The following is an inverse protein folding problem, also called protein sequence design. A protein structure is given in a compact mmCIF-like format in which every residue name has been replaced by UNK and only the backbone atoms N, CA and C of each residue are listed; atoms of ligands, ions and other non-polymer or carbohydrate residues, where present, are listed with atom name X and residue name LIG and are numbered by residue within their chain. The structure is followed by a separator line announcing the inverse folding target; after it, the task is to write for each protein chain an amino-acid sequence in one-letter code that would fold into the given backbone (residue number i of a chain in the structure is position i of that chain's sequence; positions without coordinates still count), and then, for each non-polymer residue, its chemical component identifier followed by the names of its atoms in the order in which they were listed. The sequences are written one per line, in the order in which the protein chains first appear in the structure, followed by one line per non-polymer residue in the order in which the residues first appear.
data_IF_308060045010
#
_entry.id   IF_308060045010
#
_cell.length_a   1.000
_cell.length_b   1.000
_cell.length_c   1.000
_cell.angle_alpha   90.00
_cell.angle_beta   90.00
_cell.angle_gamma   90.00
#
_symmetry.space_group_name_H-M   'P 1'
#
loop_
_entity.id
_entity.type
_entity.pdbx_description
1 polymer ?
#
# COMPACT_ATOMS: atom_id res chain seq x y z
N UNK A 1 24.96 -4.41 28.58
CA UNK A 1 24.26 -3.20 27.38
C UNK A 1 23.66 -2.91 26.84
N UNK A 2 23.15 -2.22 25.87
CA UNK A 2 21.62 -2.05 25.61
C UNK A 2 22.22 -2.22 23.73
N UNK A 3 21.26 -3.39 22.98
CA UNK A 3 21.07 -2.78 22.09
C UNK A 3 19.59 -3.79 21.55
N UNK A 4 18.22 -3.80 21.82
CA UNK A 4 17.28 -4.15 21.30
C UNK A 4 16.95 -3.31 19.65
N UNK A 5 17.04 -4.01 18.38
CA UNK A 5 16.54 -3.08 17.33
C UNK A 5 15.52 -2.83 17.27
N UNK A 6 15.20 -1.57 17.96
CA UNK A 6 14.43 -1.27 17.60
C UNK A 6 14.24 -0.82 15.49
N UNK A 7 13.33 -1.14 15.22
CA UNK A 7 13.62 -0.99 13.79
C UNK A 7 12.84 0.49 13.76
N UNK A 8 13.37 1.51 14.20
CA UNK A 8 12.91 2.90 13.93
C UNK A 8 13.80 3.13 12.59
N UNK A 9 12.87 3.44 11.47
CA UNK A 9 13.40 4.12 10.25
C UNK A 9 14.14 5.13 10.33
N UNK A 10 15.48 5.44 10.08
CA UNK A 10 16.21 6.16 10.17
C UNK A 10 15.01 7.85 10.06
N UNK A 11 15.21 9.20 10.74
CA UNK A 11 14.48 10.11 11.10
C UNK A 11 13.67 10.99 10.00
N UNK A 12 14.83 10.72 8.67
CA UNK A 12 14.69 11.06 7.15
C UNK A 12 13.86 10.31 6.70
N UNK A 13 13.47 9.29 6.98
CA UNK A 13 12.93 8.49 6.05
C UNK A 13 10.77 8.37 6.74
N UNK A 14 10.93 8.62 7.76
CA UNK A 14 9.61 9.28 8.33
C UNK A 14 9.47 10.49 8.11
N UNK A 15 9.97 11.26 7.74
CA UNK A 15 10.14 12.77 7.36
C UNK A 15 9.36 12.60 5.94
N UNK A 16 10.31 12.42 4.88
CA UNK A 16 10.23 12.03 3.68
C UNK A 16 8.86 11.60 3.30
N UNK A 17 8.53 10.58 4.00
CA UNK A 17 7.28 9.76 3.89
C UNK A 17 5.68 10.57 4.40
N UNK A 18 6.15 11.53 5.30
CA UNK A 18 5.15 12.44 5.78
C UNK A 18 4.89 13.55 4.39
N UNK A 19 6.15 14.36 3.84
CA UNK A 19 6.09 15.68 3.30
C UNK A 19 5.38 14.86 1.74
N UNK A 20 6.13 13.86 1.16
CA UNK A 20 5.90 13.46 -0.28
C UNK A 20 4.09 13.50 -0.97
N UNK A 21 3.29 13.68 0.24
CA UNK A 21 2.22 13.80 -0.77
C UNK A 21 1.58 15.12 -1.23
N UNK A 22 2.71 16.16 0.15
CA UNK A 22 2.20 17.91 -0.75
C UNK A 22 2.78 18.24 -1.40
N UNK A 23 4.17 17.57 -2.07
CA UNK A 23 4.96 18.01 -2.88
C UNK A 23 4.40 18.26 -4.51
N UNK A 24 3.49 16.93 -4.62
CA UNK A 24 2.82 17.04 -6.02
C UNK A 24 1.59 18.39 -6.03
N UNK A 25 1.05 18.73 -4.70
CA UNK A 25 0.03 19.49 -4.95
C UNK A 25 0.31 20.49 -4.81
N UNK A 26 1.61 21.12 -4.43
CA UNK A 26 1.99 22.43 -4.16
C UNK A 26 2.71 22.99 -5.45
N UNK A 27 3.43 21.54 -6.52
CA UNK A 27 3.38 22.01 -7.77
C UNK A 27 2.70 22.14 -8.73
N UNK A 28 1.14 21.09 -8.49
CA UNK A 28 0.32 21.43 -9.25
C UNK A 28 -0.57 22.75 -9.08
N UNK A 29 -0.55 23.24 -7.80
CA UNK A 29 -1.04 24.84 -7.12
C UNK A 29 -0.36 25.75 -7.93
N UNK A 30 1.16 25.55 -8.04
CA UNK A 30 2.48 26.79 -8.46
C UNK A 30 2.08 26.86 -10.04
N UNK A 31 2.10 25.20 -10.51
CA UNK A 31 1.66 25.76 -12.23
C UNK A 31 0.32 25.94 -12.64
N UNK A 32 -0.35 26.18 -11.88
CA UNK A 32 -2.15 26.50 -11.96
C UNK A 32 -1.90 28.47 -11.56
N UNK A 33 -1.35 28.17 -10.78
CA UNK A 33 -1.03 29.48 -10.60
C UNK A 33 -0.20 30.88 -11.75
N UNK A 34 1.12 29.78 -12.00
CA UNK A 34 1.42 30.34 -13.64
C UNK A 34 0.66 30.58 -14.80
N UNK A 35 -0.07 29.73 -14.92
CA UNK A 35 -1.06 29.37 -15.67
C UNK A 35 -2.22 31.10 -16.11
N UNK A 36 -2.49 30.50 -14.64
CA UNK A 36 -3.74 31.80 -14.65
C UNK A 36 -3.48 33.55 -14.41
N UNK A 37 -2.12 33.12 -13.95
CA UNK A 37 -1.51 34.86 -14.39
C UNK A 37 -0.69 35.41 -15.66
N UNK A 38 -0.57 33.85 -16.32
CA UNK A 38 -0.27 34.17 -17.94
C UNK A 38 -1.63 34.57 -18.93
N UNK A 39 -2.03 33.80 -18.47
CA UNK A 39 -3.69 34.27 -19.47
C UNK A 39 -4.56 35.16 -18.76
N UNK A 40 -4.24 35.63 -17.52
CA UNK A 40 -4.71 37.18 -17.22
C UNK A 40 -3.47 38.36 -18.08
N UNK A 41 -2.09 38.41 -17.76
CA UNK A 41 -1.53 39.24 -18.35
C UNK A 41 -1.98 39.16 -19.79
N UNK A 42 -2.25 38.65 -20.87
CA UNK A 42 -2.73 38.38 -22.10
C UNK A 42 -3.97 38.87 -21.98
N UNK A 43 -4.79 38.41 -21.46
CA UNK A 43 -5.94 39.48 -21.73
C UNK A 43 -6.00 40.88 -21.37
N UNK A 44 -4.99 41.46 -20.22
CA UNK A 44 -4.81 42.68 -20.37
C UNK A 44 -4.30 43.33 -21.49
N UNK A 45 -3.58 42.45 -22.03
CA UNK A 45 -2.51 42.97 -23.44
C UNK A 45 -3.13 42.91 -24.75
N UNK A 46 -4.70 42.42 -24.83
CA UNK A 46 -5.91 42.61 -25.54
C UNK A 46 -6.44 44.39 -25.38
N UNK A 47 -6.64 44.66 -23.96
CA UNK A 47 -7.58 45.34 -23.59
C UNK A 47 -6.27 46.72 -24.29
N UNK A 48 -5.12 46.36 -23.84
CA UNK A 48 -3.80 47.62 -24.53
C UNK A 48 -4.30 47.40 -25.63
N UNK A 49 -3.89 46.80 -26.53
CA UNK A 49 -4.04 46.34 -28.18
C UNK A 49 -5.13 46.97 -28.72
N UNK A 50 -6.71 46.92 -28.04
CA UNK A 50 -8.11 47.31 -28.34
C UNK A 50 -7.57 48.82 -28.20
N UNK A 51 -7.41 49.59 -27.28
CA UNK A 51 -7.05 50.95 -26.56
C UNK A 51 -6.06 51.74 -28.13
N UNK A 52 -5.44 51.34 -28.61
CA UNK A 52 -4.04 51.64 -29.38
C UNK A 52 -5.27 51.62 -30.84
N UNK A 53 -5.92 50.30 -31.53
CA UNK A 53 -6.90 49.92 -31.97
C UNK A 53 -7.89 51.39 -32.11
N UNK A 54 -8.87 51.70 -31.42
CA UNK A 54 -9.04 52.95 -31.59
C UNK A 54 -8.88 54.14 -31.67
N UNK A 55 -7.78 53.96 -31.14
CA UNK A 55 -7.27 55.93 -31.11
C UNK A 55 -6.67 55.95 -32.68
N UNK A 56 -6.09 54.53 -33.14
CA UNK A 56 -5.17 54.72 -34.59
C UNK A 56 -6.41 55.36 -35.50
N UNK A 57 -7.50 54.08 -35.35
CA UNK A 57 -8.39 54.51 -36.56
C UNK A 57 -9.22 56.33 -36.40
N UNK A 58 -9.25 56.74 -34.93
CA UNK A 58 -10.00 57.73 -34.77
C UNK A 58 -8.78 59.17 -35.43
N UNK A 59 -7.49 59.09 -35.33
CA UNK A 59 -6.51 59.67 -35.64
C UNK A 59 -6.52 59.46 -37.56
N UNK A 60 -6.50 58.28 -37.84
CA UNK A 60 -6.32 58.14 -38.96
C UNK A 60 -7.97 58.85 -39.64
N UNK A 61 -9.10 59.06 -39.24
CA UNK A 61 -10.45 59.69 -39.80
C UNK A 61 -9.86 61.40 -39.48
N UNK A 62 -9.63 61.78 -38.51
CA UNK A 62 -9.00 62.96 -38.26
C UNK A 62 -7.89 63.48 -39.07
N UNK A 63 -7.10 62.99 -39.29
CA UNK A 63 -5.67 63.53 -40.00
C UNK A 63 -6.19 63.49 -41.76
N UNK A 64 -7.31 62.09 -41.85
CA UNK A 64 -7.71 62.35 -43.60
C UNK A 64 -8.82 63.17 -43.87
N UNK A 65 -9.53 63.83 -43.18
CA UNK A 65 -9.98 65.30 -42.78
C UNK A 65 -9.62 66.11 -43.01
N UNK A 66 -8.71 66.32 -42.32
CA UNK A 66 -7.43 67.32 -42.26
C UNK A 66 -6.83 67.63 -43.32
N UNK A 67 -6.38 66.33 -44.11
CA UNK A 67 -5.94 66.03 -45.36
C UNK A 67 -6.36 66.69 -46.82
N UNK A 68 -7.84 66.44 -46.31
CA UNK A 68 -9.35 66.78 -47.78
C UNK A 68 -9.10 68.48 -47.81
N UNK A 69 -9.19 68.81 -46.14
CA UNK A 69 -8.60 70.35 -46.63
C UNK A 69 -7.52 70.79 -46.92
N UNK A 70 -6.23 70.96 -46.21
CA UNK A 70 -5.31 71.08 -46.28
C UNK A 70 -4.31 70.89 -47.63
N UNK A 71 -4.71 69.60 -48.20
CA UNK A 71 -3.36 69.03 -49.34
C UNK A 71 -2.35 68.80 -48.97
N UNK A 72 -2.25 69.29 -47.71
CA UNK A 72 -0.63 69.08 -46.94
C UNK A 72 0.07 67.06 -47.16
N UNK A 73 1.53 67.05 -47.34
CA UNK A 73 1.62 66.09 -47.47
C UNK A 73 1.92 65.75 -45.62
N UNK A 74 2.37 66.39 -44.94
CA UNK A 74 2.56 66.07 -43.62
C UNK A 74 1.17 65.13 -42.42
N UNK A 75 -0.09 65.69 -42.89
CA UNK A 75 -1.41 65.53 -43.14
C UNK A 75 -1.81 64.34 -43.33
N UNK A 76 -1.29 63.79 -44.66
CA UNK A 76 -1.14 62.18 -45.13
C UNK A 76 -0.21 61.81 -44.43
N UNK A 77 1.03 61.87 -44.26
CA UNK A 77 1.87 60.90 -43.67
C UNK A 77 1.24 60.83 -42.34
N UNK A 78 0.63 61.87 -41.77
CA UNK A 78 0.30 61.42 -39.93
C UNK A 78 -0.74 60.45 -40.29
N UNK A 79 -2.00 60.78 -41.30
CA UNK A 79 -2.92 59.67 -41.80
C UNK A 79 -2.23 58.54 -41.79
N UNK A 80 -1.04 57.84 -42.66
CA UNK A 80 -0.35 56.79 -42.85
C UNK A 80 -0.06 55.97 -41.40
N UNK A 81 0.66 57.19 -40.57
CA UNK A 81 1.06 56.48 -39.61
C UNK A 81 -0.14 55.92 -38.63
N UNK A 82 -1.21 57.04 -38.98
CA UNK A 82 -2.29 56.44 -37.88
C UNK A 82 -3.27 55.21 -38.01
N UNK A 83 -3.07 55.03 -39.57
CA UNK A 83 -4.25 53.80 -40.25
C UNK A 83 -3.03 52.74 -40.55
N UNK A 84 -1.88 52.80 -40.04
CA UNK A 84 -0.90 51.58 -40.24
C UNK A 84 -1.28 50.31 -38.56
N UNK A 85 -1.90 51.08 -37.82
CA UNK A 85 -1.96 50.15 -36.66
C UNK A 85 -3.15 49.57 -36.67
N UNK A 86 -4.67 49.50 -36.96
CA UNK A 86 -5.74 48.64 -37.47
C UNK A 86 -5.27 47.86 -38.64
N UNK A 87 -4.52 48.51 -39.58
CA UNK A 87 -4.48 47.40 -40.57
C UNK A 87 -3.23 46.48 -40.46
N UNK A 88 -2.16 46.58 -38.91
CA UNK A 88 -0.96 45.66 -38.79
C UNK A 88 -2.05 44.48 -37.91
N UNK A 89 -3.05 45.15 -37.12
CA UNK A 89 -3.95 44.33 -35.84
C UNK A 89 -4.79 43.32 -36.89
N UNK A 90 -5.52 43.85 -38.39
CA UNK A 90 -5.99 43.22 -39.37
C UNK A 90 -5.14 41.66 -39.82
N UNK A 91 -3.72 42.60 -40.24
CA UNK A 91 -3.06 41.22 -40.51
C UNK A 91 -2.36 40.27 -39.53
N UNK A 92 -2.30 40.40 -38.42
CA UNK A 92 -1.97 39.51 -37.37
C UNK A 92 -3.32 38.96 -37.21
N UNK A 93 -4.72 39.67 -36.91
CA UNK A 93 -5.85 38.90 -37.11
C UNK A 93 -6.34 37.66 -38.28
N UNK A 94 -6.01 37.93 -39.48
CA UNK A 94 -6.02 37.02 -40.53
C UNK A 94 -5.28 35.99 -40.87
N UNK A 95 -3.54 36.24 -40.11
CA UNK A 95 -2.87 35.41 -39.85
C UNK A 95 -3.52 34.46 -38.77
N UNK A 96 -3.96 34.84 -38.08
CA UNK A 96 -4.09 33.98 -36.60
C UNK A 96 -5.34 33.05 -37.08
N UNK A 97 -6.37 32.92 -38.07
CA UNK A 97 -7.61 32.21 -38.15
C UNK A 97 -7.29 31.30 -39.15
N UNK A 98 -6.21 31.08 -39.84
CA UNK A 98 -5.53 30.12 -40.76
C UNK A 98 -5.52 28.73 -39.93
N UNK A 99 -6.17 28.26 -40.22
CA UNK A 99 -6.18 26.56 -39.56
C UNK A 99 -5.15 26.22 -39.68
N UNK A 100 -4.37 25.76 -40.77
CA UNK A 100 -3.49 24.01 -40.82
C UNK A 100 -2.41 24.73 -41.08
N UNK A 101 -2.20 26.34 -40.72
CA UNK A 101 -0.36 26.19 -40.78
C UNK A 101 -0.19 28.14 -41.12
N UNK A 102 -0.43 28.97 -39.53
CA UNK A 102 -0.42 30.21 -39.92
C UNK A 102 1.07 30.51 -39.44
N UNK A 103 1.24 31.72 -40.30
CA UNK A 103 2.88 32.13 -40.16
C UNK A 103 3.06 33.13 -38.81
N UNK A 104 3.35 32.67 -38.21
CA UNK A 104 3.82 33.13 -36.62
C UNK A 104 4.98 34.51 -37.18
N UNK A 105 5.71 34.83 -37.98
CA UNK A 105 6.27 36.03 -37.85
C UNK A 105 5.62 36.91 -38.69
N UNK A 106 4.44 36.64 -39.36
CA UNK A 106 3.43 37.25 -40.16
C UNK A 106 2.80 37.75 -39.35
N UNK A 107 2.40 37.14 -38.20
CA UNK A 107 1.43 37.45 -36.81
C UNK A 107 1.70 38.29 -35.97
N UNK A 108 3.20 37.90 -35.37
CA UNK A 108 3.75 38.75 -35.06
C UNK A 108 4.10 40.56 -35.67
N UNK A 109 4.71 40.25 -36.79
CA UNK A 109 4.77 41.75 -37.42
C UNK A 109 3.54 42.63 -37.29
N UNK A 110 2.35 42.33 -37.94
CA UNK A 110 1.34 42.92 -37.44
C UNK A 110 1.05 43.40 -35.93
N UNK A 111 1.28 42.54 -35.30
CA UNK A 111 1.02 42.95 -33.70
C UNK A 111 1.68 44.11 -33.21
N UNK A 112 2.87 43.93 -33.74
CA UNK A 112 4.01 44.83 -33.74
C UNK A 112 3.52 46.33 -33.96
N UNK A 113 2.98 46.07 -35.46
CA UNK A 113 2.30 47.43 -36.27
C UNK A 113 1.41 48.28 -35.76
N UNK A 114 0.35 47.06 -35.29
CA UNK A 114 -0.51 47.42 -34.56
C UNK A 114 -0.01 48.38 -33.07
N UNK A 115 0.89 48.57 -32.55
CA UNK A 115 1.88 49.11 -31.39
C UNK A 115 2.13 48.43 -30.25
N UNK A 116 2.02 47.33 -30.34
CA UNK A 116 1.91 45.96 -29.50
C UNK A 116 2.99 45.79 -28.63
N UNK A 117 3.40 45.62 -27.02
CA UNK A 117 4.74 45.18 -26.91
C UNK A 117 5.20 43.89 -26.90
N UNK A 118 6.59 43.80 -27.43
CA UNK A 118 7.10 42.62 -27.48
C UNK A 118 6.78 41.54 -26.71
N UNK A 119 6.77 41.55 -25.34
CA UNK A 119 6.64 40.81 -24.61
C UNK A 119 5.35 39.86 -24.34
N UNK A 120 4.32 41.02 -24.92
CA UNK A 120 3.01 40.54 -24.77
C UNK A 120 2.62 39.33 -26.00
N UNK A 121 3.18 39.69 -27.13
CA UNK A 121 2.45 39.35 -28.35
C UNK A 121 2.84 38.17 -28.30
N UNK A 122 3.67 37.09 -27.33
CA UNK A 122 3.08 35.51 -27.72
C UNK A 122 2.21 35.06 -26.56
N UNK A 123 2.12 36.02 -25.65
CA UNK A 123 0.66 35.68 -25.10
C UNK A 123 -0.74 35.65 -25.72
N UNK A 124 -0.68 37.28 -26.40
CA UNK A 124 -1.81 37.24 -27.16
C UNK A 124 -1.77 36.28 -28.39
N UNK A 125 -0.98 36.09 -29.14
CA UNK A 125 -1.05 35.28 -29.73
C UNK A 125 -2.04 33.83 -29.30
N UNK A 126 -1.08 33.34 -28.25
CA UNK A 126 -1.29 31.81 -27.63
C UNK A 126 -3.01 32.63 -27.29
N UNK A 127 -3.49 33.34 -26.39
CA UNK A 127 -4.46 33.42 -26.16
C UNK A 127 -5.65 33.22 -26.97
N UNK A 128 -5.73 34.02 -27.83
CA UNK A 128 -6.18 34.43 -29.24
C UNK A 128 -6.85 32.73 -30.27
N UNK A 129 -5.84 31.95 -30.05
CA UNK A 129 -5.68 30.35 -30.39
C UNK A 129 -6.49 29.91 -29.79
N UNK A 130 -6.19 30.03 -28.53
CA UNK A 130 -6.10 28.92 -27.22
C UNK A 130 -8.34 28.99 -26.92
N UNK A 131 -8.79 30.48 -26.99
CA UNK A 131 -10.03 30.80 -26.25
C UNK A 131 -10.71 31.05 -28.11
N UNK A 132 -10.28 30.35 -28.96
CA UNK A 132 -11.18 30.99 -30.41
C UNK A 132 -12.15 29.49 -30.08
N UNK A 133 -13.22 29.96 -30.67
CA UNK A 133 -14.09 29.23 -30.29
C UNK A 133 -15.10 29.05 -29.06
N UNK A 134 -15.04 30.14 -27.98
CA UNK A 134 -15.94 30.71 -26.89
C UNK A 134 -16.76 32.00 -27.40
N UNK A 135 -17.67 31.87 -27.12
CA UNK A 135 -18.76 32.35 -27.96
C UNK A 135 -18.64 34.02 -27.52
N UNK A 136 -18.06 34.71 -26.38
CA UNK A 136 -17.58 35.77 -26.19
C UNK A 136 -16.89 36.52 -26.73
N UNK A 137 -15.43 35.58 -27.11
CA UNK A 137 -14.45 36.29 -27.87
C UNK A 137 -14.58 36.33 -29.17
N UNK A 138 -15.32 35.00 -29.66
CA UNK A 138 -16.15 34.92 -30.94
C UNK A 138 -16.35 36.24 -31.01
N UNK A 139 -17.63 36.85 -30.94
CA UNK A 139 -18.19 38.06 -31.04
C UNK A 139 -17.35 39.45 -30.79
N UNK A 140 -16.40 39.36 -30.09
CA UNK A 140 -15.50 40.24 -30.34
C UNK A 140 -14.90 40.13 -31.44
N UNK A 141 -14.41 39.17 -31.89
CA UNK A 141 -13.92 39.35 -33.16
C UNK A 141 -14.60 39.02 -34.34
N UNK A 142 -15.76 38.80 -34.58
CA UNK A 142 -17.03 39.38 -35.51
C UNK A 142 -17.08 40.64 -35.47
N UNK A 143 -16.93 41.81 -34.22
CA UNK A 143 -17.57 42.96 -34.38
C UNK A 143 -16.33 43.61 -34.93
N UNK A 144 -14.81 43.02 -34.67
CA UNK A 144 -13.50 43.52 -35.04
C UNK A 144 -13.87 43.05 -36.97
N UNK A 145 -14.13 42.20 -37.37
CA UNK A 145 -13.71 41.67 -38.88
C UNK A 145 -14.48 42.31 -39.32
N UNK A 146 -16.41 43.26 -38.91
CA UNK A 146 -16.81 43.92 -39.67
C UNK A 146 -16.47 45.53 -39.53
N UNK A 147 -15.62 46.06 -38.48
CA UNK A 147 -14.89 47.21 -38.74
C UNK A 147 -13.83 47.15 -39.61
N UNK A 148 -13.17 46.02 -39.79
CA UNK A 148 -12.04 46.24 -40.99
C UNK A 148 -12.79 46.79 -42.25
N UNK A 149 -13.76 46.22 -42.57
CA UNK A 149 -14.20 46.64 -44.09
C UNK A 149 -14.58 47.88 -44.01
N UNK A 150 -14.85 48.69 -43.00
CA UNK A 150 -14.86 50.21 -43.12
C UNK A 150 -12.99 50.96 -43.19
N UNK A 151 -12.77 49.93 -42.27
CA UNK A 151 -11.12 50.46 -42.38
C UNK A 151 -10.58 50.95 -43.45
N UNK A 152 -10.76 49.37 -44.16
CA UNK A 152 -10.05 49.02 -46.02
C UNK A 152 -10.84 49.94 -46.56
N UNK A 153 -12.25 50.74 -46.61
CA UNK A 153 -12.62 51.60 -47.45
C UNK A 153 -12.52 53.18 -46.97
N UNK A 154 -12.11 53.45 -45.92
CA UNK A 154 -10.95 54.84 -45.55
C UNK A 154 -10.07 54.33 -46.56
N UNK A 155 -8.85 53.23 -46.20
CA UNK A 155 -7.86 53.57 -47.07
C UNK A 155 -7.92 53.57 -48.37
N UNK A 156 -8.83 53.03 -49.45
CA UNK A 156 -8.92 52.99 -50.28
C UNK A 156 -9.46 54.97 -51.15
N UNK A 157 -10.50 55.44 -50.03
CA UNK A 157 -11.08 56.10 -50.44
C UNK A 157 -9.56 57.62 -49.55
N UNK A 158 -8.76 57.32 -49.31
CA UNK A 158 -7.03 58.07 -49.25
C UNK A 158 -6.78 58.04 -50.19
N UNK A 159 -6.51 56.82 -50.52
CA UNK A 159 -5.41 56.57 -52.28
C UNK A 159 -6.06 57.24 -52.76
N UNK A 160 -7.24 57.02 -53.20
CA UNK A 160 -8.24 58.07 -54.23
C UNK A 160 -7.77 59.86 -54.18
N UNK A 161 -8.30 59.69 -52.86
CA UNK A 161 -8.12 61.37 -52.78
C UNK A 161 -6.92 61.82 -52.96
N UNK A 162 -5.77 61.08 -52.73
CA UNK A 162 -4.74 60.86 -52.75
C UNK A 162 -3.88 61.63 -54.39
N UNK A 163 -4.90 60.39 -55.04
CA UNK A 163 -4.19 60.20 -56.32
C UNK A 163 -4.61 61.69 -57.14
N UNK A 164 -5.79 61.92 -56.88
CA UNK A 164 -6.60 63.42 -57.59
C UNK A 164 -6.11 64.19 -57.27
N UNK A 165 -5.23 64.76 -55.73
CA UNK A 165 -5.03 65.56 -55.37
C UNK A 165 -3.33 66.08 -56.37
N UNK A 166 -2.55 65.14 -56.57
CA UNK A 166 -1.43 64.81 -57.21
C UNK A 166 -1.84 65.29 -59.09
N UNK A 167 -3.05 64.67 -59.39
CA UNK A 167 -2.98 64.56 -60.68
C UNK A 167 -3.76 66.12 -60.71
N UNK A 168 -3.41 66.92 -59.85
CA UNK A 168 -4.31 68.36 -60.23
C UNK A 168 -6.16 68.59 -60.63
N UNK A 169 -6.63 67.01 -60.38
CA UNK A 169 -8.05 67.09 -60.86
C UNK A 169 -8.94 67.03 -59.95
N UNK A 170 -8.87 67.92 -58.92
CA UNK A 170 -9.77 67.76 -57.38
C UNK A 170 -9.91 69.26 -56.74
N UNK A 171 -11.21 69.66 -57.28
CA UNK A 171 -11.50 71.13 -56.48
C UNK A 171 -12.53 70.49 -55.58
N UNK A 172 -13.22 71.70 -54.76
CA UNK A 172 -14.30 71.49 -53.51
C UNK A 172 -15.30 70.79 -53.93
N UNK A 173 -15.64 70.72 -55.17
CA UNK A 173 -17.03 69.70 -55.96
C UNK A 173 -16.53 68.12 -55.25
N UNK A 174 -15.29 68.21 -55.89
CA UNK A 174 -14.43 66.57 -55.83
C UNK A 174 -14.27 66.33 -54.57
N UNK A 175 -14.33 67.10 -53.79
CA UNK A 175 -13.56 66.67 -52.18
C UNK A 175 -14.65 66.30 -51.45
N UNK A 176 -15.85 67.08 -51.79
CA UNK A 176 -17.35 67.17 -50.72
C UNK A 176 -17.99 65.85 -51.21
N UNK A 177 -17.81 64.83 -51.75
CA UNK A 177 -18.21 63.27 -52.14
C UNK A 177 -17.50 62.44 -51.22
N UNK A 178 -16.44 62.77 -50.93
CA UNK A 178 -15.06 61.96 -50.52
C UNK A 178 -15.27 62.00 -49.24
N UNK A 179 -15.34 63.40 -48.55
CA UNK A 179 -15.27 63.89 -47.61
C UNK A 179 -16.78 63.45 -46.39
N UNK A 180 -17.50 63.28 -47.15
CA UNK A 180 -19.17 62.76 -46.75
C UNK A 180 -19.04 61.14 -46.52
N UNK A 181 -18.53 60.48 -47.06
CA UNK A 181 -18.02 59.13 -46.96
C UNK A 181 -17.26 58.86 -45.73
N UNK A 182 -15.93 59.74 -45.70
CA UNK A 182 -15.25 59.39 -44.38
C UNK A 182 -15.74 59.96 -43.34
N UNK A 183 -16.66 60.79 -43.31
CA UNK A 183 -17.49 61.18 -41.82
C UNK A 183 -18.58 59.97 -41.84
N UNK A 184 -19.24 59.42 -42.85
CA UNK A 184 -20.04 58.23 -42.56
C UNK A 184 -19.64 57.16 -42.00
N UNK A 185 -18.05 56.92 -42.98
CA UNK A 185 -17.64 55.55 -42.00
C UNK A 185 -17.44 55.89 -40.11
N UNK A 186 -16.71 56.87 -40.10
CA UNK A 186 -16.15 57.44 -38.53
C UNK A 186 -17.30 57.17 -37.61
N UNK A 187 -18.95 57.27 -38.47
CA UNK A 187 -20.49 57.48 -37.57
C UNK A 187 -20.73 55.97 -37.77
N UNK A 188 -20.57 55.00 -38.40
CA UNK A 188 -20.32 53.12 -38.54
C UNK A 188 -19.52 52.77 -37.89
N UNK A 189 -18.21 53.40 -37.60
CA UNK A 189 -16.66 52.79 -36.58
C UNK A 189 -17.40 53.19 -35.28
N UNK A 190 -17.97 54.14 -34.97
CA UNK A 190 -18.20 54.43 -33.78
C UNK A 190 -18.98 53.84 -32.52
N UNK A 191 -20.56 53.23 -33.03
CA UNK A 191 -21.09 52.17 -32.66
C UNK A 191 -19.84 50.95 -32.23
N UNK A 192 -19.09 50.57 -33.62
CA UNK A 192 -18.54 49.12 -33.33
C UNK A 192 -17.53 49.34 -32.36
N UNK A 193 -16.99 50.52 -32.56
CA UNK A 193 -15.76 50.41 -31.43
C UNK A 193 -16.44 50.86 -30.10
N UNK A 194 -17.53 51.18 -29.58
CA UNK A 194 -17.96 50.91 -28.30
C UNK A 194 -18.18 49.37 -28.09
N UNK A 195 -19.04 48.99 -28.89
CA UNK A 195 -19.31 47.52 -28.97
C UNK A 195 -18.07 46.25 -28.40
N UNK A 196 -17.21 47.04 -29.60
CA UNK A 196 -15.99 45.48 -29.11
C UNK A 196 -14.89 46.31 -27.88
N UNK A 197 -14.86 47.39 -26.98
CA UNK A 197 -14.71 47.62 -26.16
C UNK A 197 -15.30 46.89 -25.07
N UNK A 198 -16.61 47.22 -25.75
CA UNK A 198 -17.17 46.34 -24.12
C UNK A 198 -17.39 44.95 -23.81
N UNK A 199 -17.44 44.53 -25.41
CA UNK A 199 -17.47 42.97 -25.44
C UNK A 199 -16.20 42.31 -24.46
N UNK A 200 -15.16 42.71 -25.21
CA UNK A 200 -13.77 42.72 -24.79
C UNK A 200 -13.64 42.81 -22.70
N UNK A 201 -14.14 44.21 -22.80
CA UNK A 201 -14.57 43.97 -21.09
C UNK A 201 -15.29 43.38 -20.34
N UNK A 202 -16.28 42.71 -20.63
CA UNK A 202 -17.38 41.58 -20.49
C UNK A 202 -16.22 40.17 -20.43
N UNK A 203 -15.70 40.05 -21.13
CA UNK A 203 -14.98 38.90 -21.62
C UNK A 203 -13.82 38.69 -20.74
N UNK A 204 -13.12 39.69 -20.57
CA UNK A 204 -12.19 39.82 -19.65
C UNK A 204 -12.47 39.74 -18.08
N UNK A 205 -13.41 40.46 -17.51
CA UNK A 205 -13.87 39.79 -16.11
C UNK A 205 -15.11 38.73 -16.09
N UNK A 206 -15.23 38.07 -16.88
CA UNK A 206 -15.60 36.46 -16.91
C UNK A 206 -14.76 35.34 -16.74
N UNK A 207 -13.67 35.95 -17.66
CA UNK A 207 -12.17 34.88 -17.84
C UNK A 207 -11.14 35.06 -16.25
N UNK A 208 -11.52 36.42 -15.66
CA UNK A 208 -10.94 37.02 -14.38
C UNK A 208 -11.84 35.94 -13.12
N UNK A 209 -13.17 35.88 -13.42
CA UNK A 209 -14.16 35.01 -12.35
C UNK A 209 -13.74 33.63 -12.28
N UNK A 210 -13.94 33.03 -14.07
CA UNK A 210 -13.45 31.57 -14.03
C UNK A 210 -12.14 31.07 -13.64
N UNK A 211 -11.17 32.17 -13.69
CA UNK A 211 -9.91 31.50 -13.26
C UNK A 211 -9.39 31.39 -11.43
N UNK A 212 -10.32 32.77 -10.75
CA UNK A 212 -10.43 33.14 -9.30
C UNK A 212 -11.20 31.70 -8.89
N UNK A 213 -12.39 31.39 -9.57
CA UNK A 213 -13.01 30.08 -8.63
C UNK A 213 -12.62 28.83 -8.82
N UNK A 214 -12.14 28.53 -10.28
CA UNK A 214 -11.04 27.29 -11.03
C UNK A 214 -10.30 27.28 -9.55
N UNK A 215 -9.06 28.59 -9.42
CA UNK A 215 -8.07 28.56 -8.18
C UNK A 215 -8.18 27.95 -7.04
N UNK A 216 -9.60 28.37 -6.62
CA UNK A 216 -10.10 28.11 -5.05
C UNK A 216 -10.35 26.62 -5.43
N UNK A 217 -11.35 26.11 -6.25
CA UNK A 217 -11.91 24.56 -6.37
C UNK A 217 -10.65 23.88 -6.47
N UNK A 218 -9.29 23.69 -7.44
CA UNK A 218 -8.26 23.08 -7.51
C UNK A 218 -7.59 23.37 -5.93
N UNK A 219 -7.51 24.04 -5.08
CA UNK A 219 -7.06 24.25 -4.13
C UNK A 219 -7.41 23.29 -2.59
N UNK A 220 -9.28 23.56 -2.73
CA UNK A 220 -9.65 22.68 -1.87
C UNK A 220 -9.73 21.38 -2.26
N UNK A 221 -10.02 20.76 -3.11
CA UNK A 221 -9.69 19.77 -4.28
C UNK A 221 -8.27 18.96 -3.69
N UNK A 222 -7.49 19.67 -3.75
CA UNK A 222 -6.21 19.67 -3.55
C UNK A 222 -5.75 18.96 -2.22
N UNK A 223 -6.08 19.85 -1.32
CA UNK A 223 -6.41 19.92 -0.07
C UNK A 223 -7.07 18.51 0.57
N UNK A 224 -8.24 18.35 -0.08
CA UNK A 224 -9.13 17.85 0.56
C UNK A 224 -8.39 16.25 -0.13
N UNK A 225 -7.96 16.06 -1.14
CA UNK A 225 -6.88 14.88 -1.45
C UNK A 225 -5.75 14.23 -0.78
N UNK A 226 -4.62 15.16 0.10
CA UNK A 226 -4.05 15.28 1.03
C UNK A 226 -4.39 15.36 2.23
N UNK A 227 -5.79 15.66 2.90
CA UNK A 227 -5.80 14.90 3.71
C UNK A 227 -6.68 13.29 3.91
N UNK A 228 -7.10 13.26 2.80
CA UNK A 228 -7.40 11.86 2.63
C UNK A 228 -6.76 10.86 2.52
N UNK A 229 -5.42 11.36 1.59
CA UNK A 229 -4.38 9.95 1.75
C UNK A 229 -3.47 10.03 3.11
N UNK A 230 -3.30 11.14 3.79
CA UNK A 230 -2.98 11.25 5.16
C UNK A 230 -3.48 10.38 6.06
N UNK A 231 -5.40 10.56 6.19
CA UNK A 231 -5.65 9.95 7.08
C UNK A 231 -5.35 8.00 6.61
N UNK A 232 -5.94 7.97 5.37
CA UNK A 232 -5.03 6.32 4.85
C UNK A 232 -4.33 5.77 5.21
N UNK A 233 -3.15 6.42 4.96
CA UNK A 233 -1.66 6.18 5.74
C UNK A 233 -1.68 6.28 6.98
N UNK A 234 -2.36 6.73 7.46
CA UNK A 234 -2.45 6.56 9.38
C UNK A 234 -3.27 5.51 9.85
N UNK A 235 -4.23 5.26 9.09
CA UNK A 235 -5.17 4.25 9.21
C UNK A 235 -4.31 3.02 9.05
N UNK A 236 -3.53 2.58 7.73
CA UNK A 236 -2.99 1.45 7.30
C UNK A 236 -2.11 0.89 8.29
N UNK A 237 -0.97 2.09 9.43
CA UNK A 237 -0.05 2.01 9.88
C UNK A 237 -0.48 1.41 11.08
N UNK A 238 -1.40 2.18 11.74
CA UNK A 238 -2.04 1.62 12.84
C UNK A 238 -2.46 0.48 13.04
N UNK A 239 -3.34 -0.49 11.80
CA UNK A 239 -3.72 -1.86 11.64
C UNK A 239 -2.45 -2.61 11.10
N UNK A 240 -1.36 -2.30 10.60
CA UNK A 240 -0.07 -2.90 10.43
C UNK A 240 0.36 -3.07 12.33
N UNK A 241 0.32 -2.42 12.83
CA UNK A 241 0.33 -2.64 14.35
C UNK A 241 0.02 -3.26 15.29
N UNK A 242 -1.34 -3.05 14.93
CA UNK A 242 -2.36 -3.62 15.75
C UNK A 242 -2.10 -5.47 15.59
N UNK A 243 -2.41 -5.52 14.18
CA UNK A 243 -1.72 -6.98 13.72
C UNK A 243 -0.66 -7.84 14.20
N UNK A 244 0.25 -6.85 14.23
CA UNK A 244 1.32 -7.07 14.94
C UNK A 244 1.14 -7.52 16.54
N UNK A 245 0.74 -6.63 17.12
CA UNK A 245 0.39 -6.73 18.41
C UNK A 245 -0.15 -8.12 18.97
N UNK A 246 -1.34 -8.36 18.20
CA UNK A 246 -2.02 -9.21 18.69
C UNK A 246 -1.35 -10.68 18.35
N UNK A 247 -0.83 -10.81 16.90
CA UNK A 247 0.04 -11.79 16.56
C UNK A 247 1.16 -12.08 17.80
N UNK A 248 1.81 -11.37 18.20
CA UNK A 248 2.88 -11.39 18.89
C UNK A 248 2.30 -11.95 20.31
N UNK A 249 1.30 -11.53 21.04
CA UNK A 249 0.46 -11.71 22.12
C UNK A 249 0.14 -13.11 22.12
N UNK A 250 -0.81 -13.48 20.96
CA UNK A 250 -1.22 -15.19 20.83
C UNK A 250 0.26 -15.85 20.79
N UNK A 251 1.31 -15.34 19.92
CA UNK A 251 2.27 -16.45 20.46
C UNK A 251 3.05 -16.65 21.62
N UNK A 252 2.79 -15.73 22.34
CA UNK A 252 3.49 -15.68 23.78
C UNK A 252 1.81 -16.46 24.43
N UNK A 253 1.13 -15.69 24.76
CA UNK A 253 -0.02 -17.07 25.08
C UNK A 253 -0.03 -18.61 24.52
N UNK A 254 0.17 -18.71 23.81
CA UNK A 254 0.45 -20.32 23.27
C UNK A 254 1.40 -20.85 23.80
N UNK A 255 2.78 -19.91 23.68
CA UNK A 255 4.01 -20.51 24.42
C UNK A 255 3.83 -21.05 26.06
N UNK A 256 3.33 -19.46 26.72
CA UNK A 256 2.64 -19.76 28.22
C UNK A 256 1.67 -20.57 28.43
N UNK A 257 0.85 -20.90 27.63
CA UNK A 257 0.01 -22.14 28.05
C UNK A 257 0.23 -23.70 27.84
N UNK A 258 1.45 -23.89 27.10
CA UNK A 258 1.96 -25.31 26.81
C UNK A 258 3.30 -25.59 28.27
N UNK A 259 3.75 -24.76 28.72
CA UNK A 259 4.38 -24.65 29.95
C UNK A 259 6.07 -25.15 29.31
N UNK A 260 6.30 -24.79 27.68
CA UNK A 260 7.54 -25.41 27.18
C UNK A 260 8.33 -24.03 27.26
N UNK A 261 9.64 -24.56 27.12
CA UNK A 261 10.58 -23.12 26.85
C UNK A 261 10.70 -23.55 25.24
N UNK A 262 11.15 -21.96 24.72
CA UNK A 262 11.20 -22.27 23.08
C UNK A 262 12.82 -22.02 22.94
N UNK A 263 13.61 -22.76 21.87
CA UNK A 263 14.87 -22.89 21.45
C UNK A 263 14.92 -22.33 19.68
N UNK A 264 15.66 -21.86 19.77
CA UNK A 264 16.31 -21.04 18.55
C UNK A 264 17.59 -21.16 17.93
N UNK A 265 17.71 -21.61 16.81
CA UNK A 265 18.86 -22.35 16.28
C UNK A 265 19.64 -21.84 14.74
N UNK A 266 20.69 -21.16 14.75
CA UNK A 266 21.23 -20.85 13.69
C UNK A 266 22.49 -21.92 12.90
N UNK A 267 22.47 -23.09 12.61
CA UNK A 267 23.48 -23.70 11.97
C UNK A 267 24.65 -23.01 11.36
N UNK A 268 24.36 -21.71 10.82
CA UNK A 268 25.72 -21.58 10.04
C UNK A 268 26.59 -20.30 11.25
N UNK A 269 25.88 -20.06 12.01
CA UNK A 269 26.33 -18.92 13.08
C UNK A 269 26.70 -19.71 14.33
N UNK A 270 26.22 -20.70 14.56
CA UNK A 270 26.71 -21.63 16.20
C UNK A 270 25.66 -21.11 17.16
N UNK A 271 25.17 -20.34 16.88
CA UNK A 271 23.99 -19.06 17.76
C UNK A 271 23.16 -20.31 18.10
N UNK A 272 22.73 -20.64 19.33
CA UNK A 272 21.72 -21.46 19.75
C UNK A 272 20.74 -20.77 20.73
N UNK A 273 19.82 -19.76 20.22
CA UNK A 273 19.19 -18.88 21.40
C UNK A 273 17.81 -19.97 22.52
N UNK A 274 18.10 -19.82 23.97
CA UNK A 274 16.95 -20.58 24.74
C UNK A 274 16.00 -19.17 25.48
N UNK A 275 14.84 -19.66 25.64
CA UNK A 275 14.16 -18.98 26.17
C UNK A 275 13.92 -18.66 27.40
N UNK A 276 13.81 -17.57 28.39
CA UNK A 276 13.53 -17.10 29.74
C UNK A 276 13.09 -18.72 30.32
N UNK A 277 12.22 -19.35 29.79
CA UNK A 277 11.53 -20.62 30.51
C UNK A 277 12.31 -21.84 30.36
N UNK A 278 12.91 -22.14 28.87
CA UNK A 278 13.86 -22.92 29.05
C UNK A 278 14.97 -22.94 30.16
N UNK A 279 15.74 -21.49 30.46
CA UNK A 279 16.66 -21.30 31.45
C UNK A 279 16.25 -21.65 32.60
N UNK A 280 14.96 -21.19 33.04
CA UNK A 280 14.18 -21.51 34.11
C UNK A 280 14.03 -23.02 34.46
N UNK A 281 13.50 -23.65 33.66
CA UNK A 281 13.08 -25.09 33.97
C UNK A 281 14.45 -25.93 34.10
N UNK A 282 16.12 -25.49 33.85
CA UNK A 282 16.94 -25.95 34.47
C UNK A 282 17.98 -25.15 35.55
N UNK A 283 16.91 -24.24 35.73
CA UNK A 283 16.91 -23.65 37.19
C UNK A 283 18.10 -22.35 37.31
N UNK A 284 18.27 -21.93 36.15
CA UNK A 284 18.88 -20.61 35.73
C UNK A 284 17.99 -19.46 35.74
N UNK A 285 18.94 -18.31 36.01
CA UNK A 285 18.17 -17.25 35.71
C UNK A 285 18.09 -16.79 34.19
N UNK A 286 17.22 -15.95 33.85
CA UNK A 286 16.99 -15.40 32.22
C UNK A 286 18.60 -14.55 31.90
N UNK A 287 19.12 -15.23 30.60
CA UNK A 287 20.18 -15.08 30.00
C UNK A 287 21.18 -15.43 30.61
N UNK A 288 21.42 -16.47 31.91
CA UNK A 288 22.71 -16.74 32.23
C UNK A 288 23.21 -17.75 31.25
N UNK A 289 22.40 -18.89 30.58
CA UNK A 289 22.88 -19.26 29.49
C UNK A 289 23.31 -18.84 28.31
N UNK A 290 24.73 -19.07 28.16
CA UNK A 290 25.38 -18.25 26.66
C UNK A 290 24.28 -18.75 25.36
N UNK A 291 24.59 -17.86 24.87
CA UNK A 291 23.38 -18.61 23.58
C UNK A 291 24.37 -19.15 22.25
N UNK A 292 24.90 -20.49 22.89
CA UNK A 292 25.28 -21.73 22.24
C UNK A 292 25.54 -22.56 21.49
N UNK A 293 25.42 -23.24 20.57
CA UNK A 293 25.28 -24.78 20.69
C UNK A 293 26.03 -25.68 21.80
N UNK A 294 26.97 -24.94 21.82
CA UNK A 294 28.01 -25.49 22.70
C UNK A 294 27.50 -25.75 23.98
N UNK A 295 26.49 -25.11 24.54
CA UNK A 295 25.91 -24.48 25.90
C UNK A 295 24.28 -26.01 26.01
N UNK A 296 24.20 -26.26 24.78
CA UNK A 296 23.54 -27.48 24.77
C UNK A 296 24.24 -29.16 24.76
N UNK A 297 25.36 -28.90 24.64
CA UNK A 297 25.97 -30.01 24.29
C UNK A 297 26.82 -30.02 25.65
N UNK A 298 26.93 -29.02 26.39
CA UNK A 298 27.69 -29.23 27.79
C UNK A 298 26.52 -29.49 29.09
N UNK A 299 25.43 -29.46 28.33
CA UNK A 299 24.34 -29.66 29.39
C UNK A 299 23.76 -30.72 28.90
N UNK A 300 24.09 -31.29 27.83
CA UNK A 300 23.25 -33.34 28.05
C UNK A 300 23.77 -33.71 28.78
N UNK A 301 23.49 -35.08 28.81
CA UNK A 301 23.96 -36.42 29.75
C UNK A 301 24.79 -37.20 28.58
N UNK A 302 26.29 -37.29 29.12
CA UNK A 302 27.38 -37.81 27.85
C UNK A 302 26.30 -39.33 27.11
N UNK A 303 25.60 -40.30 27.82
CA UNK A 303 25.42 -40.95 26.97
C UNK A 303 24.18 -40.74 25.86
N UNK A 304 23.53 -39.35 25.84
CA UNK A 304 22.52 -38.79 25.19
C UNK A 304 23.48 -38.15 23.99
N UNK A 305 24.55 -37.71 24.53
CA UNK A 305 25.31 -36.76 23.42
C UNK A 305 24.82 -37.55 22.31
N UNK A 306 25.29 -39.03 21.34
CA UNK A 306 25.35 -39.60 20.44
C UNK A 306 23.99 -39.84 19.94
N UNK A 307 23.34 -39.90 20.56
CA UNK A 307 21.37 -39.90 20.00
C UNK A 307 21.42 -38.57 19.58
N UNK A 308 21.71 -37.38 20.56
CA UNK A 308 21.40 -36.03 19.90
C UNK A 308 22.21 -36.29 18.61
N UNK A 309 23.45 -36.27 18.49
CA UNK A 309 23.80 -36.02 17.15
C UNK A 309 23.55 -36.31 15.96
N UNK A 310 23.21 -37.57 16.06
CA UNK A 310 22.31 -38.32 14.92
C UNK A 310 20.88 -37.94 14.63
N UNK A 311 20.30 -37.82 15.31
CA UNK A 311 18.68 -37.34 15.62
C UNK A 311 19.28 -35.92 14.91
N UNK A 312 19.62 -35.29 14.95
CA UNK A 312 20.15 -33.79 14.63
C UNK A 312 20.55 -33.44 13.31
N UNK A 313 21.22 -34.42 13.23
CA UNK A 313 21.79 -35.27 11.77
C UNK A 313 21.05 -35.24 10.76
N UNK A 314 20.07 -36.34 11.35
CA UNK A 314 19.13 -36.95 10.48
C UNK A 314 18.08 -35.74 9.83
N UNK A 315 17.69 -34.75 10.90
CA UNK A 315 16.74 -34.17 10.59
C UNK A 315 16.89 -32.71 9.52
N UNK A 316 18.45 -32.51 9.72
CA UNK A 316 19.05 -31.60 8.82
C UNK A 316 19.55 -32.05 7.46
N UNK A 317 19.85 -33.35 7.11
CA UNK A 317 20.20 -33.89 6.34
C UNK A 317 19.17 -34.52 5.58
N UNK A 318 18.01 -34.97 6.11
CA UNK A 318 16.94 -36.27 5.49
C UNK A 318 15.75 -35.70 5.66
N UNK A 319 15.44 -34.79 6.52
CA UNK A 319 14.60 -33.95 7.12
C UNK A 319 13.32 -34.59 7.88
N UNK A 320 13.78 -35.73 8.38
CA UNK A 320 12.94 -36.89 9.45
C UNK A 320 12.90 -35.68 10.50
N UNK A 321 11.54 -35.98 11.34
CA UNK A 321 10.76 -35.25 11.70
C UNK A 321 12.07 -35.19 13.36
N UNK A 322 12.34 -33.88 13.86
CA UNK A 322 13.09 -33.91 14.40
C UNK A 322 12.06 -33.70 16.62
N UNK A 323 12.45 -34.86 17.19
CA UNK A 323 12.04 -35.26 18.23
C UNK A 323 12.53 -36.09 19.11
N UNK A 324 13.18 -36.13 19.82
CA UNK A 324 13.81 -36.50 21.17
C UNK A 324 13.86 -36.36 22.05
N UNK A 325 14.31 -37.17 23.25
CA UNK A 325 14.31 -37.36 24.55
C UNK A 325 15.81 -37.34 25.10
N UNK A 326 15.96 -36.33 26.11
CA UNK A 326 16.82 -36.06 26.40
C UNK A 326 17.45 -35.61 28.03
N UNK A 327 18.10 -35.85 28.94
CA UNK A 327 18.69 -35.53 30.25
C UNK A 327 19.61 -33.94 29.98
N UNK A 328 18.90 -33.09 30.25
CA UNK A 328 19.54 -31.97 30.59
C UNK A 328 20.35 -31.39 31.98
N UNK A 329 21.17 -31.24 32.45
CA UNK A 329 22.12 -30.90 33.83
C UNK A 329 21.36 -29.41 34.16
N UNK A 330 20.79 -29.68 35.12
CA UNK A 330 20.37 -28.29 35.85
C UNK A 330 21.46 -27.83 36.97
N UNK A 331 21.32 -26.56 36.93
CA UNK A 331 22.33 -25.51 38.05
C UNK A 331 22.54 -26.11 39.34
N UNK A 332 21.64 -26.71 40.21
CA UNK A 332 21.73 -27.53 41.02
C UNK A 332 22.13 -29.06 41.19
N UNK A 333 22.95 -29.29 40.32
CA UNK A 333 22.87 -30.74 39.96
C UNK A 333 21.83 -31.44 39.39
N UNK A 334 22.43 -33.16 39.42
CA UNK A 334 21.66 -33.75 38.43
C UNK A 334 20.45 -33.40 37.30
N UNK A 335 19.70 -34.15 36.61
CA UNK A 335 19.28 -34.12 35.25
C UNK A 335 17.88 -33.79 35.51
N UNK A 336 16.92 -33.17 34.32
CA UNK A 336 16.01 -33.37 34.07
C UNK A 336 15.53 -33.72 32.63
N UNK A 337 14.48 -34.50 32.68
CA UNK A 337 14.33 -35.27 31.55
C UNK A 337 13.56 -34.01 30.38
N UNK A 338 13.79 -34.04 29.58
CA UNK A 338 13.47 -32.64 28.12
C UNK A 338 12.87 -34.06 27.41
N UNK A 339 12.18 -33.43 26.46
CA UNK A 339 11.56 -33.43 24.97
C UNK A 339 11.59 -32.40 24.62
N UNK A 340 13.00 -32.23 23.32
CA UNK A 340 12.98 -31.21 22.30
C UNK A 340 12.27 -31.52 21.08
N UNK A 341 11.84 -30.82 20.43
CA UNK A 341 10.95 -31.05 19.37
C UNK A 341 11.36 -29.72 18.70
N UNK A 342 11.36 -29.78 17.59
CA UNK A 342 12.13 -28.82 16.31
C UNK A 342 11.51 -28.70 14.77
N UNK A 343 11.64 -27.80 14.19
CA UNK A 343 11.25 -27.90 12.86
C UNK A 343 12.31 -26.56 12.09
N UNK A 344 13.05 -27.33 11.03
CA UNK A 344 13.76 -26.43 10.20
C UNK A 344 13.02 -26.10 9.08
N UNK A 345 13.95 -24.30 9.25
CA UNK A 345 13.59 -23.66 8.32
C UNK A 345 15.06 -23.84 6.96
N UNK A 346 14.50 -23.71 5.58
CA UNK A 346 15.68 -23.97 4.59
C UNK A 346 15.38 -22.42 3.79
N UNK A 347 16.35 -22.58 3.13
CA UNK A 347 16.42 -21.30 1.93
C UNK A 347 16.03 -22.13 0.64
N UNK A 348 15.57 -20.74 -0.37
CA UNK A 348 15.44 -21.22 -1.73
C UNK A 348 16.37 -22.69 -2.31
N UNK A 349 17.13 -23.00 -2.14
CA UNK A 349 18.56 -23.53 -2.51
C UNK A 349 18.29 -24.80 -1.44
N UNK A 350 17.66 -25.07 -0.53
CA UNK A 350 17.76 -26.24 -0.15
C UNK A 350 18.57 -26.14 1.46
N UNK A 351 19.22 -25.32 1.72
CA UNK A 351 19.87 -25.29 3.13
C UNK A 351 19.49 -25.33 4.21
N UNK A 352 19.86 -25.71 5.22
CA UNK A 352 19.33 -25.55 6.51
C UNK A 352 19.72 -23.85 6.86
N UNK A 353 18.58 -22.82 7.39
CA UNK A 353 19.02 -21.39 7.66
C UNK A 353 18.86 -21.57 9.40
N UNK A 354 17.71 -21.92 9.90
CA UNK A 354 17.17 -21.70 10.92
C UNK A 354 16.79 -22.91 11.44
N UNK A 355 16.58 -22.73 12.76
CA UNK A 355 15.86 -24.40 13.55
C UNK A 355 14.76 -23.93 14.42
N UNK A 356 13.65 -23.95 14.82
CA UNK A 356 13.22 -23.26 15.85
C UNK A 356 12.30 -24.50 16.39
N UNK A 357 11.81 -24.52 18.03
CA UNK A 357 11.59 -25.71 18.79
C UNK A 357 11.24 -25.61 19.87
N UNK A 358 10.20 -26.57 20.57
CA UNK A 358 10.27 -26.51 21.61
C UNK A 358 11.13 -27.74 22.64
N UNK A 359 10.86 -27.12 23.96
CA UNK A 359 11.79 -27.81 25.31
C UNK A 359 11.08 -28.20 26.59
N UNK A 360 10.10 -29.41 25.98
CA UNK A 360 9.15 -29.38 27.50
C UNK A 360 9.77 -30.48 28.54
N UNK A 361 9.48 -30.06 29.56
CA UNK A 361 9.95 -31.09 31.11
C UNK A 361 8.92 -32.09 30.68
N UNK A 362 9.64 -33.29 30.62
CA UNK A 362 8.90 -34.78 30.92
C UNK A 362 9.16 -35.93 32.30
N UNK A 363 10.02 -34.88 33.14
CA UNK A 363 10.04 -35.70 34.27
C UNK A 363 8.66 -36.75 34.61
N UNK A 364 7.88 -36.19 35.13
CA UNK A 364 6.58 -36.17 35.95
C UNK A 364 6.32 -37.78 34.71
N UNK A 365 6.15 -37.67 33.51
CA UNK A 365 5.52 -38.83 32.78
C UNK A 365 7.06 -39.82 33.19
N UNK A 366 7.98 -38.98 32.95
CA UNK A 366 9.08 -40.39 33.46
C UNK A 366 9.15 -41.11 34.85
N UNK A 367 8.67 -40.71 35.78
CA UNK A 367 8.37 -40.86 36.92
C UNK A 367 7.01 -41.91 37.30
N UNK A 368 6.16 -41.66 36.35
CA UNK A 368 5.19 -42.77 36.32
C UNK A 368 5.20 -43.68 35.53
N UNK A 369 5.65 -43.26 34.41
CA UNK A 369 6.62 -45.03 33.44
C UNK A 369 7.69 -45.39 34.53
N UNK A 370 7.85 -45.34 35.29
CA UNK A 370 9.11 -45.97 36.26
C UNK A 370 8.49 -46.48 36.98
N UNK A 371 7.51 -46.19 38.26
CA UNK A 371 6.65 -46.28 38.79
C UNK A 371 5.74 -47.27 38.09
N UNK A 372 5.15 -47.37 37.20
CA UNK A 372 4.05 -48.37 37.04
C UNK A 372 5.11 -49.36 36.35
N UNK A 373 6.12 -49.55 35.70
CA UNK A 373 7.13 -50.72 35.59
C UNK A 373 7.49 -51.62 36.95
N UNK A 374 7.85 -50.62 37.99
CA UNK A 374 7.90 -51.28 39.19
C UNK A 374 7.18 -51.85 39.99
N UNK A 375 5.50 -51.51 39.66
CA UNK A 375 4.63 -52.22 40.37
C UNK A 375 4.14 -53.33 39.24
N UNK A 376 3.95 -53.43 38.36
CA UNK A 376 4.24 -54.36 37.60
C UNK A 376 5.23 -55.46 37.59
N UNK A 377 6.50 -55.14 37.93
CA UNK A 377 7.67 -55.99 37.95
C UNK A 377 7.74 -56.92 39.91
N UNK A 378 7.00 -55.94 40.36
CA UNK A 378 6.08 -56.47 41.88
C UNK A 378 5.21 -57.09 41.81
N UNK A 379 4.30 -57.16 41.26
CA UNK A 379 3.24 -57.97 40.85
C UNK A 379 3.39 -59.13 40.32
N UNK A 380 4.65 -59.37 39.26
CA UNK A 380 4.54 -60.19 38.51
C UNK A 380 5.73 -61.03 39.71
N UNK A 381 6.96 -60.99 40.50
CA UNK A 381 7.07 -61.33 41.38
C UNK A 381 6.82 -62.23 42.78
N UNK A 382 5.38 -61.27 43.15
CA UNK A 382 4.30 -61.84 44.16
C UNK A 382 3.58 -62.95 43.65
N UNK A 383 2.97 -63.07 42.41
CA UNK A 383 2.40 -64.20 41.78
C UNK A 383 3.75 -65.52 41.71
N UNK A 384 4.71 -65.39 41.51
CA UNK A 384 5.66 -66.20 41.05
C UNK A 384 6.38 -66.83 42.63
N UNK A 385 5.96 -65.86 43.64
CA UNK A 385 6.10 -66.50 45.32
C UNK A 385 5.18 -67.07 46.12
N UNK A 386 3.96 -66.77 45.56
CA UNK A 386 3.38 -67.19 46.49
C UNK A 386 2.93 -68.99 46.14
N UNK A 387 2.50 -69.44 47.94
CA UNK A 387 2.43 -70.82 47.88
C UNK A 387 1.61 -71.90 47.63
N UNK A 388 1.05 -70.62 46.79
CA UNK A 388 -0.59 -71.58 46.44
C UNK A 388 -0.91 -71.05 45.08
N UNK A 389 -1.32 -72.53 43.98
CA UNK A 389 -1.60 -72.35 43.13
C UNK A 389 -2.31 -70.92 42.59
N UNK A 390 -2.12 -70.41 41.71
CA UNK A 390 -2.86 -69.07 41.00
C UNK A 390 -3.28 -69.47 39.38
N UNK A 391 -4.30 -69.49 39.31
CA UNK A 391 -4.27 -69.31 37.83
C UNK A 391 -5.65 -67.92 37.53
N UNK A 392 -5.22 -67.59 36.54
CA UNK A 392 -6.23 -66.09 35.69
C UNK A 392 -6.40 -66.52 34.43
N UNK A 393 -7.64 -66.48 34.61
CA UNK A 393 -8.40 -66.48 32.84
C UNK A 393 -8.65 -65.25 32.35
N UNK A 394 -9.37 -65.30 31.39
CA UNK A 394 -9.98 -64.21 30.86
C UNK A 394 -11.46 -64.13 31.20
N UNK A 395 -12.46 -63.64 30.63
CA UNK A 395 -13.71 -63.74 31.05
C UNK A 395 -14.48 -64.55 30.37
N UNK A 396 -13.75 -65.34 29.25
CA UNK A 396 -14.33 -66.55 28.27
C UNK A 396 -13.99 -67.94 29.44
N UNK A 397 -13.36 -67.62 30.20
CA UNK A 397 -13.03 -68.96 30.80
C UNK A 397 -11.14 -69.68 30.40
N UNK A 398 -10.47 -69.12 29.48
CA UNK A 398 -9.35 -69.22 28.53
C UNK A 398 -8.53 -68.87 30.16
N UNK A 399 -7.17 -69.48 30.05
CA UNK A 399 -6.08 -69.06 31.11
C UNK A 399 -5.19 -68.01 30.34
N UNK A 400 -4.93 -67.38 31.40
CA UNK A 400 -4.33 -65.88 30.82
C UNK A 400 -2.69 -66.01 31.52
N UNK A 401 -2.74 -66.89 32.64
CA UNK A 401 -1.37 -67.11 33.63
C UNK A 401 -1.62 -68.32 34.25
N UNK A 402 -0.72 -69.17 34.68
CA UNK A 402 -0.19 -70.13 35.52
C UNK A 402 1.11 -69.39 36.42
N UNK A 403 1.23 -69.30 37.80
CA UNK A 403 1.73 -69.55 38.60
C UNK A 403 3.15 -70.93 39.10
N UNK A 404 4.59 -71.03 39.56
CA UNK A 404 4.86 -71.86 39.24
C UNK A 404 4.37 -73.03 40.42
N UNK A 405 3.27 -72.58 40.89
CA UNK A 405 2.52 -73.65 42.02
C UNK A 405 1.35 -74.24 41.30
N UNK A 406 0.69 -73.54 40.72
CA UNK A 406 0.00 -74.02 39.30
C UNK A 406 0.16 -74.71 38.39
N UNK A 407 1.51 -74.54 37.71
CA UNK A 407 2.04 -75.47 36.68
C UNK A 407 2.63 -76.70 37.42
N UNK A 408 2.94 -76.94 38.77
CA UNK A 408 3.62 -78.46 39.52
C UNK A 408 2.02 -78.95 39.78
N UNK A 409 1.30 -78.34 40.18
CA UNK A 409 0.04 -78.87 40.83
C UNK A 409 -0.88 -79.34 39.48
N UNK A 410 -1.26 -78.74 38.61
CA UNK A 410 -1.80 -78.94 36.79
C UNK A 410 -1.24 -80.18 35.84
N UNK A 411 0.54 -79.92 36.30
CA UNK A 411 1.36 -80.86 34.94
C UNK A 411 1.67 -79.93 33.84
N UNK A 412 0.94 -78.51 34.08
CA UNK A 412 1.05 -78.09 32.52
C UNK A 412 1.98 -76.66 32.79
N UNK A 413 2.54 -76.43 31.47
CA UNK A 413 3.58 -75.19 32.05
C UNK A 413 2.39 -73.91 31.35
N UNK A 414 2.84 -72.93 31.48
CA UNK A 414 2.61 -71.41 31.70
C UNK A 414 1.72 -71.36 29.84
N UNK A 415 3.08 -71.52 29.28
CA UNK A 415 3.31 -71.31 27.64
C UNK A 415 2.08 -72.35 27.33
N UNK A 416 1.97 -74.07 27.44
CA UNK A 416 0.92 -74.74 26.96
C UNK A 416 -0.53 -74.51 27.56
N UNK A 417 -0.29 -74.00 28.58
CA UNK A 417 -1.68 -73.95 28.94
C UNK A 417 -2.51 -72.49 28.65
N UNK A 418 -1.94 -71.20 28.45
CA UNK A 418 -2.43 -70.07 27.94
C UNK A 418 -3.14 -70.15 26.10
N UNK A 419 -4.19 -69.73 26.90
CA UNK A 419 -5.42 -69.91 25.85
C UNK A 419 -6.10 -70.88 25.35
N UNK A 420 -5.90 -72.32 26.40
CA UNK A 420 -6.47 -73.21 26.71
C UNK A 420 -7.82 -73.02 27.54
N UNK A 421 -9.23 -74.09 27.43
CA UNK A 421 -9.83 -73.54 28.62
C UNK A 421 -9.80 -73.97 30.04
N UNK A 422 -10.04 -73.37 30.64
CA UNK A 422 -9.51 -73.87 32.29
C UNK A 422 -9.93 -75.41 33.14
N UNK A 423 -11.15 -76.12 32.84
CA UNK A 423 -11.38 -77.15 32.68
C UNK A 423 -10.66 -78.52 32.52
N UNK A 424 -9.98 -77.69 31.26
CA UNK A 424 -9.07 -78.55 29.83
C UNK A 424 -7.48 -78.94 31.22
N UNK A 425 -7.36 -77.63 31.68
CA UNK A 425 -6.14 -77.55 32.79
C UNK A 425 -6.26 -78.19 33.97
N UNK A 426 -6.92 -77.75 34.45
CA UNK A 426 -7.49 -78.14 36.06
C UNK A 426 -9.23 -78.41 36.34
N UNK A 427 -9.77 -79.65 35.48
CA UNK A 427 -10.71 -80.36 35.89
C UNK A 427 -11.24 -80.01 37.04
N UNK A 428 -12.16 -79.35 37.54
CA UNK A 428 -12.62 -79.34 38.84
C UNK A 428 -13.84 -80.06 39.16
N UNK A 429 -14.05 -80.15 40.00
CA UNK A 429 -15.32 -81.46 40.66
C UNK A 429 -16.12 -81.09 41.66
N UNK A 430 -17.27 -81.04 42.12
CA UNK A 430 -17.82 -80.99 43.03
C UNK A 430 -17.77 -81.55 44.13
N UNK A 431 -17.69 -81.24 45.64
CA UNK A 431 -17.15 -82.00 46.53
C UNK A 431 -18.19 -83.25 47.28
N UNK A 432 -19.37 -82.41 46.85
CA UNK A 432 -20.73 -83.27 47.20
C UNK A 432 -21.13 -84.46 46.21
N UNK A 433 -21.36 -83.75 44.88
CA UNK A 433 -21.72 -84.53 43.92
C UNK A 433 -21.05 -85.71 43.45
N UNK A 434 -19.61 -84.96 43.02
CA UNK A 434 -18.51 -85.56 42.14
C UNK A 434 -18.73 -85.31 40.78
N UNK A 435 -19.69 -84.44 40.44
CA UNK A 435 -19.54 -83.83 38.99
C UNK A 435 -18.63 -82.93 38.86
N UNK A 436 -18.00 -82.98 37.23
CA UNK A 436 -17.52 -82.45 37.26
C UNK A 436 -17.83 -80.49 36.63
N UNK A 437 -17.06 -79.32 37.38
CA UNK A 437 -17.76 -78.17 37.00
C UNK A 437 -17.25 -77.55 36.12
N UNK A 438 -17.70 -77.47 34.70
CA UNK A 438 -17.73 -77.01 33.82
C UNK A 438 -17.78 -75.46 33.55
N UNK A 439 -18.74 -74.81 34.71
CA UNK A 439 -19.08 -73.48 34.21
C UNK A 439 -19.11 -72.39 35.19
N UNK A 440 -17.63 -72.51 35.90
CA UNK A 440 -17.18 -71.90 36.80
C UNK A 440 -16.91 -70.70 36.92
N UNK A 441 -16.44 -70.64 35.27
CA UNK A 441 -16.21 -68.77 35.41
C UNK A 441 -17.38 -68.08 34.95
N UNK A 442 -18.44 -68.42 33.97
CA UNK A 442 -19.87 -68.23 34.06
C UNK A 442 -20.68 -67.84 35.42
N UNK A 443 -20.66 -68.66 36.46
CA UNK A 443 -21.13 -68.52 38.02
C UNK A 443 -20.09 -68.02 38.48
N UNK A 444 -19.02 -67.43 38.46
CA UNK A 444 -18.14 -66.81 39.02
C UNK A 444 -17.88 -65.04 38.95
N UNK A 445 -19.00 -64.84 37.37
CA UNK A 445 -19.20 -63.40 37.22
C UNK A 445 -20.42 -62.94 37.46
N UNK A 446 -21.06 -64.13 37.82
CA UNK A 446 -22.65 -64.05 37.89
C UNK A 446 -23.19 -64.08 39.66
N UNK A 447 -22.02 -63.62 40.72
CA UNK A 447 -21.79 -64.33 41.62
C UNK A 447 -22.34 -62.85 42.31
N UNK A 448 -22.96 -62.55 43.07
CA UNK A 448 -23.85 -61.30 43.37
C UNK A 448 -22.84 -61.08 45.00
N UNK A 449 -22.35 -60.52 44.76
CA UNK A 449 -21.39 -60.51 46.20
C UNK A 449 -20.04 -59.22 46.58
N UNK A 450 -20.42 -58.11 44.89
CA UNK A 450 -19.95 -56.93 45.76
C UNK A 450 -21.12 -56.22 45.75
N UNK A 451 -21.62 -55.27 46.89
CA UNK A 451 -22.14 -54.49 47.33
C UNK A 451 -22.15 -53.27 45.91
N UNK A 452 -22.81 -52.90 44.84
CA UNK A 452 -22.62 -51.52 44.69
C UNK A 452 -23.49 -50.22 45.48
N UNK A 453 -22.45 -49.91 45.83
CA UNK A 453 -22.92 -48.38 46.16
C UNK A 453 -23.94 -47.73 45.71
N UNK A 454 -24.80 -48.09 45.33
CA UNK A 454 -25.84 -46.99 44.29
C UNK A 454 -25.42 -45.68 45.32
N UNK A 455 -24.95 -44.76 44.70
CA UNK A 455 -25.11 -43.45 44.79
C UNK A 455 -25.79 -42.80 43.78
N UNK A 456 -26.96 -42.64 44.44
CA UNK A 456 -28.11 -41.84 43.70
C UNK A 456 -27.88 -40.33 44.72
N UNK A 457 -27.82 -39.38 43.84
CA UNK A 457 -27.34 -38.40 44.42
C UNK A 457 -28.27 -37.54 42.86
N UNK A 458 -28.93 -36.58 42.50
CA UNK A 458 -29.47 -35.27 43.18
C UNK A 458 -27.88 -34.79 43.57
#
# INVERSE_FOLDING_TARGET
MRRAGEGSLPAGEQVSSLIWPFVPVVVALALFCIASVDVLSAARSFVAGESLWTKGQKAAVLHLLNYSRSQLDTDYDAYLAAIAVPLGDRQARIELEKHSRYDHTRAVEGLLIGGNHTDDISGMIRLYRTFRGVAEIDEAIEIWAAADVDIARLDTLSRTLRGRFRAGDCDARCVAPIRREIVDIDNRLTPQEAAFSSTLGRASRRVRALLTWSSIAVAVTLLAWVTWVSRSMMIKERQLRAALSTSEERLQLAVAGSNDGLWDWHPHRGELYFSPRCAEMLGYRANELPHAVETLMALTHPDDVTELGRRLSGHMRKGTPYDIELRLRKKAGGYLWTRARGRMVRSAVGKAVRMAGSLSDISDRKRFEAQLHTEKERAQVTLQAIGEAVITTDVWGRIDSLNPVAEAMTGWTEAEAAGCFLPQVCPLTDEVTCDLVTDLVPRALRWPGRGRARLSRC
#
